data_IF_075866333689
#
_entry.id   IF_075866333689
#
_cell.length_a   1.000
_cell.length_b   1.000
_cell.length_c   1.000
_cell.angle_alpha   90.00
_cell.angle_beta   90.00
_cell.angle_gamma   90.00
#
_symmetry.space_group_name_H-M   'P 1'
#
loop_
_entity.id
_entity.type
_entity.pdbx_description
1 polymer ?
#
# COMPACT_ATOMS: atom_id res chain seq x y z
N UNK A 1 -28.51 3.14 -4.58
CA UNK A 1 -29.99 2.39 -4.19
C UNK A 1 -31.16 2.76 -3.50
N UNK A 2 -31.31 3.95 -3.15
CA UNK A 2 -32.95 4.62 -2.38
C UNK A 2 -32.94 4.57 -1.05
N UNK A 3 -31.55 3.65 -0.41
CA UNK A 3 -31.67 3.55 0.71
C UNK A 3 -31.09 4.76 1.80
N UNK A 4 -32.02 5.94 1.76
CA UNK A 4 -31.45 6.81 2.65
C UNK A 4 -31.16 6.72 4.11
N UNK A 5 -31.46 5.83 5.00
CA UNK A 5 -31.59 5.49 6.11
C UNK A 5 -30.73 4.49 6.53
N UNK A 6 -30.26 3.49 5.81
CA UNK A 6 -28.80 2.98 5.97
C UNK A 6 -27.72 3.65 5.43
N UNK A 7 -27.73 4.76 4.50
CA UNK A 7 -26.48 5.81 3.71
C UNK A 7 -26.30 6.17 5.47
N UNK A 8 -27.63 7.19 6.45
CA UNK A 8 -27.11 8.16 7.50
C UNK A 8 -26.94 6.90 8.79
N UNK A 9 -27.34 5.66 8.69
CA UNK A 9 -26.17 4.54 9.55
C UNK A 9 -25.17 4.54 9.09
N UNK A 10 -24.94 4.48 8.19
CA UNK A 10 -23.48 3.83 7.67
C UNK A 10 -22.41 5.15 7.46
N UNK A 11 -22.89 6.39 7.41
CA UNK A 11 -22.35 7.43 7.33
C UNK A 11 -21.76 8.13 8.83
N UNK A 12 -22.80 7.87 9.72
CA UNK A 12 -22.42 8.06 11.26
C UNK A 12 -21.60 6.81 11.97
N UNK A 13 -21.78 5.77 11.26
CA UNK A 13 -20.99 5.19 11.59
C UNK A 13 -19.34 5.36 11.29
N UNK A 14 -19.24 5.84 10.00
CA UNK A 14 -17.85 5.88 9.82
C UNK A 14 -17.11 7.08 10.16
N UNK A 15 -18.41 8.04 10.87
CA UNK A 15 -17.55 9.28 11.21
C UNK A 15 -16.67 8.82 12.51
N UNK A 16 -17.77 8.11 13.33
CA UNK A 16 -17.61 7.53 14.90
C UNK A 16 -15.98 6.66 14.77
N UNK A 17 -15.77 5.78 13.77
CA UNK A 17 -14.99 4.81 13.14
C UNK A 17 -14.01 5.36 13.40
N UNK A 18 -13.78 6.55 12.07
CA UNK A 18 -12.71 7.48 11.73
C UNK A 18 -12.04 7.97 13.04
N UNK A 19 -12.76 8.75 13.50
CA UNK A 19 -12.87 9.58 14.83
C UNK A 19 -12.01 9.00 15.94
N UNK A 20 -12.13 7.52 15.91
CA UNK A 20 -11.35 6.28 17.01
C UNK A 20 -10.48 6.09 16.75
N UNK A 21 -10.37 5.87 15.22
CA UNK A 21 -8.86 5.62 14.35
C UNK A 21 -7.91 6.56 14.61
N UNK A 22 -8.32 7.47 14.76
CA UNK A 22 -7.54 8.88 14.67
C UNK A 22 -6.90 9.28 16.11
N UNK A 23 -7.61 9.13 16.57
CA UNK A 23 -7.11 9.28 18.65
C UNK A 23 -6.49 8.21 18.59
N UNK A 24 -6.64 6.68 18.11
CA UNK A 24 -5.87 5.49 18.54
C UNK A 24 -4.24 5.26 18.02
N UNK A 25 -4.28 6.00 16.42
CA UNK A 25 -2.89 5.46 15.76
C UNK A 25 -2.96 6.30 15.48
N UNK A 26 -3.47 7.77 14.98
CA UNK A 26 -2.27 8.89 14.72
C UNK A 26 -2.06 10.00 15.52
N UNK A 27 -0.76 10.71 15.88
CA UNK A 27 0.12 11.50 16.23
C UNK A 27 -0.52 12.90 15.66
N UNK A 28 -0.64 14.12 16.62
CA UNK A 28 -1.40 15.24 16.25
C UNK A 28 -0.61 15.39 14.97
N UNK A 29 0.57 15.14 14.42
CA UNK A 29 1.71 15.81 13.55
C UNK A 29 0.78 15.05 12.20
N UNK A 30 0.18 13.69 12.21
CA UNK A 30 -0.54 12.64 10.99
C UNK A 30 0.84 11.96 10.88
N UNK A 31 2.23 11.38 11.93
CA UNK A 31 2.18 10.29 11.98
C UNK A 31 1.38 9.13 12.16
N UNK A 32 1.46 7.50 12.14
CA UNK A 32 0.60 6.62 12.43
C UNK A 32 1.52 5.77 13.20
N UNK A 33 1.15 5.50 14.40
CA UNK A 33 1.47 4.14 15.92
C UNK A 33 2.26 3.30 14.82
N UNK A 34 1.89 2.45 13.65
CA UNK A 34 3.27 1.83 12.71
C UNK A 34 3.15 2.55 11.61
N UNK A 35 4.42 2.87 11.74
CA UNK A 35 5.26 3.18 10.68
C UNK A 35 5.90 2.62 9.65
N UNK A 36 4.56 1.81 8.65
CA UNK A 36 4.77 1.07 7.79
C UNK A 36 3.94 1.82 6.55
N UNK A 37 4.63 1.38 5.55
CA UNK A 37 4.27 1.77 4.11
C UNK A 37 2.67 1.11 3.84
N UNK A 38 2.03 0.02 4.37
CA UNK A 38 0.79 -0.38 4.33
C UNK A 38 -0.27 0.42 5.61
N UNK A 39 0.39 0.98 6.37
CA UNK A 39 -0.19 1.34 7.08
C UNK A 39 -0.96 3.29 6.63
N UNK A 40 0.19 3.87 6.16
CA UNK A 40 -0.17 4.80 5.65
C UNK A 40 -0.91 4.52 4.33
N UNK A 41 -0.85 3.74 3.58
CA UNK A 41 -1.28 3.78 2.13
C UNK A 41 -3.27 3.31 2.45
N UNK A 42 -3.27 2.52 3.92
CA UNK A 42 -4.74 2.46 4.26
C UNK A 42 -5.03 3.74 4.76
N UNK A 43 -4.68 4.61 5.61
CA UNK A 43 -5.07 5.98 6.10
C UNK A 43 -5.70 6.96 5.06
N UNK A 44 -4.30 7.21 3.88
CA UNK A 44 -4.69 7.80 3.66
C UNK A 44 -6.11 7.58 2.36
N UNK A 45 -5.53 6.44 1.86
CA UNK A 45 -6.67 6.25 0.76
C UNK A 45 -8.33 5.56 1.35
N UNK A 46 -7.98 5.21 2.49
CA UNK A 46 -9.62 5.43 3.37
C UNK A 46 -10.46 6.46 3.98
N UNK A 47 -8.77 7.87 3.90
CA UNK A 47 -9.47 9.05 3.89
C UNK A 47 -9.49 9.21 5.64
N UNK A 48 -8.45 8.89 6.70
CA UNK A 48 -8.48 8.31 8.13
C UNK A 48 -8.07 9.25 8.25
N UNK A 49 -7.19 10.19 7.89
CA UNK A 49 -6.50 11.86 8.76
C UNK A 49 -7.43 12.42 8.58
N UNK A 50 -7.81 13.15 9.70
CA UNK A 50 -8.58 14.18 10.36
C UNK A 50 -8.58 15.60 9.19
N UNK A 51 -7.25 15.83 8.87
CA UNK A 51 -6.70 16.99 8.53
C UNK A 51 -5.68 17.40 7.03
N UNK A 52 -6.22 18.23 6.32
CA UNK A 52 -5.09 17.88 5.24
C UNK A 52 -3.81 18.21 5.40
N UNK A 53 -2.96 18.51 6.57
CA UNK A 53 -1.86 19.05 7.16
C UNK A 53 -0.94 17.67 7.64
N UNK A 54 -2.59 16.79 8.32
CA UNK A 54 -1.94 14.70 8.66
C UNK A 54 -1.77 14.70 7.33
N UNK A 55 -2.71 14.79 6.78
CA UNK A 55 -3.08 14.04 5.04
C UNK A 55 -1.40 14.18 4.63
N UNK A 56 -1.18 15.22 4.05
CA UNK A 56 0.31 15.94 3.44
C UNK A 56 1.70 14.83 4.38
N UNK A 57 1.31 15.16 5.52
CA UNK A 57 2.74 14.72 6.13
C UNK A 57 2.66 13.31 6.06
N UNK A 58 1.49 13.03 6.08
CA UNK A 58 1.46 10.69 6.24
C UNK A 58 1.97 10.58 4.52
N UNK A 59 1.75 11.14 3.91
CA UNK A 59 1.90 11.07 2.07
C UNK A 59 3.67 11.04 2.21
N UNK A 60 4.02 12.91 2.72
CA UNK A 60 5.53 12.45 2.91
C UNK A 60 5.77 11.65 2.97
N UNK A 61 5.77 11.21 4.47
CA UNK A 61 6.55 10.20 5.34
C UNK A 61 6.10 8.98 4.45
N UNK A 62 5.16 8.21 3.85
CA UNK A 62 5.05 7.32 2.90
C UNK A 62 6.22 7.43 2.10
N UNK A 63 6.43 8.45 0.89
CA UNK A 63 7.28 8.64 0.11
C UNK A 63 8.82 8.45 0.63
N UNK A 64 8.87 9.28 2.08
CA UNK A 64 10.56 8.79 2.35
C UNK A 64 10.69 7.28 2.84
N UNK A 65 9.69 6.34 3.17
CA UNK A 65 10.16 5.08 3.67
C UNK A 65 10.03 4.56 2.03
N UNK A 66 9.25 4.74 1.22
CA UNK A 66 9.70 3.66 -0.29
C UNK A 66 11.59 4.76 -0.76
N UNK A 67 11.33 5.60 -0.50
CA UNK A 67 12.76 6.07 -1.07
C UNK A 67 14.26 5.56 -0.13
N UNK A 68 13.41 5.51 0.95
CA UNK A 68 14.50 4.41 1.90
C UNK A 68 14.76 3.47 2.10
N UNK A 69 13.60 2.46 1.08
CA UNK A 69 13.88 1.48 0.75
C UNK A 69 14.38 0.87 -0.32
N UNK A 70 14.75 2.05 -0.97
CA UNK A 70 15.11 2.12 -2.15
C UNK A 70 14.71 2.07 -3.46
N UNK A 71 13.30 1.81 -3.11
CA UNK A 71 11.97 1.97 -4.39
C UNK A 71 11.48 0.45 -4.06
N UNK A 72 12.22 -0.25 -3.45
CA UNK A 72 11.49 -1.57 -3.07
C UNK A 72 10.24 -1.76 -2.55
N UNK A 73 9.13 -2.56 -2.91
CA UNK A 73 7.94 -2.81 -2.66
C UNK A 73 7.99 -3.34 -0.98
N UNK A 74 7.24 -2.85 0.01
CA UNK A 74 7.38 -3.30 0.96
C UNK A 74 6.18 -3.76 1.87
N UNK A 75 5.36 -3.66 1.07
CA UNK A 75 3.64 -3.96 1.25
C UNK A 75 3.33 -5.44 0.32
N UNK A 76 2.83 -6.36 1.73
CA UNK A 76 1.52 -7.34 1.41
C UNK A 76 0.17 -7.12 0.58
N UNK A 77 -0.82 -8.10 0.81
CA UNK A 77 -1.82 -8.04 -0.11
C UNK A 77 -2.98 -7.09 0.24
N UNK A 78 -3.23 -6.68 1.45
CA UNK A 78 -3.72 -5.74 1.80
C UNK A 78 -3.22 -4.16 1.30
N UNK A 79 -2.04 -3.71 1.05
CA UNK A 79 -1.06 -2.25 0.97
C UNK A 79 -0.83 -2.32 -0.35
N UNK A 80 -0.56 -3.13 -1.22
CA UNK A 80 -0.36 -3.50 -2.49
C UNK A 80 -1.38 -2.59 -3.70
N UNK A 81 -2.36 -3.12 -3.43
CA UNK A 81 -3.54 -2.24 -4.52
C UNK A 81 -3.78 -0.82 -4.35
N UNK A 82 -3.09 -0.20 -3.04
CA UNK A 82 -3.34 1.09 -2.26
C UNK A 82 -2.01 2.38 -2.34
N UNK A 83 -0.85 1.49 -2.38
CA UNK A 83 0.13 2.42 -2.68
C UNK A 83 0.87 3.56 -3.41
N UNK A 84 0.30 3.02 -4.84
CA UNK A 84 0.40 3.96 -5.58
C UNK A 84 -0.06 4.89 -5.84
N UNK A 85 -1.93 4.56 -5.32
CA UNK A 85 -2.85 6.01 -5.14
C UNK A 85 -2.40 6.66 -4.19
N UNK A 86 -2.19 6.12 -2.76
CA UNK A 86 -1.72 6.82 -1.75
C UNK A 86 -0.56 7.54 -1.55
N UNK A 87 0.17 7.51 -2.63
CA UNK A 87 1.35 8.53 -3.19
C UNK A 87 0.76 9.71 -3.99
N UNK A 88 0.11 9.09 -5.12
CA UNK A 88 -0.89 10.07 -6.18
C UNK A 88 -1.70 10.88 -5.79
N UNK A 89 -2.37 10.19 -4.58
CA UNK A 89 -3.33 11.19 -4.37
C UNK A 89 -2.72 12.19 -3.15
N UNK A 90 -1.49 12.32 -2.44
CA UNK A 90 -0.41 13.29 -1.91
C UNK A 90 0.32 14.06 -2.63
N UNK A 91 0.19 13.50 -3.71
CA UNK A 91 1.83 14.36 -5.02
C UNK A 91 2.97 13.41 -5.29
N UNK A 92 3.09 12.95 -4.87
CA UNK A 92 4.19 11.57 -4.98
C UNK A 92 4.28 11.07 -5.72
N UNK A 93 4.05 11.18 -7.04
CA UNK A 93 3.52 10.65 -8.42
C UNK A 93 5.16 10.05 -8.80
N UNK A 94 6.32 10.74 -9.08
CA UNK A 94 7.51 10.18 -9.23
C UNK A 94 8.11 9.49 -7.72
N UNK A 95 7.83 9.46 -7.29
CA UNK A 95 7.93 8.01 -6.09
C UNK A 95 6.93 6.75 -6.53
N UNK A 96 5.69 7.20 -7.03
CA UNK A 96 5.34 6.17 -7.12
C UNK A 96 5.62 5.41 -8.36
N UNK A 97 5.65 5.93 -9.94
CA UNK A 97 7.00 5.81 -10.27
C UNK A 97 7.81 5.21 -11.08
N UNK A 98 9.07 5.13 -9.69
CA UNK A 98 10.18 4.61 -9.57
C UNK A 98 9.88 3.34 -8.57
N UNK A 99 8.95 3.77 -7.54
CA UNK A 99 8.49 1.98 -7.36
C UNK A 99 7.92 1.45 -8.42
N UNK A 100 6.66 1.36 -8.92
CA UNK A 100 6.68 0.22 -10.14
C UNK A 100 7.29 0.29 -11.38
N UNK A 101 8.35 0.74 -11.95
CA UNK A 101 9.72 0.77 -12.15
C UNK A 101 10.95 -0.21 -11.83
N UNK A 102 10.63 -0.60 -10.45
CA UNK A 102 11.98 -0.87 -9.78
C UNK A 102 11.85 -2.43 -10.28
N UNK A 103 13.21 -3.13 -10.52
CA UNK A 103 13.83 -4.33 -11.40
C UNK A 103 14.31 -5.32 -10.29
N UNK A 104 14.75 -5.01 -9.01
CA UNK A 104 15.37 -5.88 -7.95
C UNK A 104 14.00 -6.83 -6.87
N UNK A 105 14.89 -7.34 -6.79
CA UNK A 105 13.94 -7.89 -5.30
C UNK A 105 13.96 -7.27 -4.18
N UNK A 106 12.41 -7.06 -3.59
CA UNK A 106 10.80 -7.54 -4.35
C UNK A 106 10.55 -6.04 -5.13
N UNK A 107 9.88 -6.28 -6.39
CA UNK A 107 9.27 -5.76 -6.73
C UNK A 107 8.11 -6.25 -7.93
N UNK A 108 7.13 -4.77 -9.07
CA UNK A 108 6.38 -6.30 -9.89
C UNK A 108 7.40 -6.46 -10.94
N UNK A 109 8.30 -5.72 -11.41
CA UNK A 109 9.13 -6.11 -12.82
C UNK A 109 10.38 -7.01 -12.66
N UNK A 110 11.00 -7.53 -10.84
CA UNK A 110 11.51 -8.46 -10.89
C UNK A 110 11.42 -9.61 -11.06
N UNK A 111 9.87 -10.37 -10.75
CA UNK A 111 9.42 -11.81 -11.87
C UNK A 111 9.65 -11.57 -12.98
N UNK A 112 8.69 -10.17 -13.78
CA UNK A 112 9.24 -10.15 -15.40
C UNK A 112 10.94 -10.26 -15.71
N UNK A 113 12.06 -9.79 -15.19
CA UNK A 113 12.75 -10.20 -15.39
C UNK A 113 13.78 -11.70 -14.97
N UNK A 114 12.66 -12.23 -14.50
CA UNK A 114 13.02 -13.76 -13.81
C UNK A 114 12.52 -14.51 -15.01
N UNK A 115 11.72 -13.73 -15.85
CA UNK A 115 10.77 -14.81 -16.79
C UNK A 115 9.17 -15.12 -16.82
N UNK A 116 9.10 -14.20 -15.57
CA UNK A 116 7.53 -14.47 -14.88
C UNK A 116 6.34 -14.47 -16.22
N UNK A 117 5.18 -14.76 -16.16
CA UNK A 117 4.63 -14.40 -17.35
C UNK A 117 3.15 -14.10 -17.03
N UNK A 118 2.97 -14.50 -15.08
CA UNK A 118 2.17 -14.46 -14.70
C UNK A 118 2.54 -13.59 -13.27
N UNK A 119 1.57 -13.05 -12.21
CA UNK A 119 1.64 -12.53 -11.21
C UNK A 119 2.04 -13.76 -10.06
N UNK A 120 3.06 -13.49 -9.32
CA UNK A 120 3.55 -15.00 -8.64
C UNK A 120 2.64 -14.26 -6.86
N UNK A 121 2.56 -15.44 -6.03
CA UNK A 121 2.14 -15.16 -4.54
C UNK A 121 3.00 -14.40 -3.55
N UNK A 122 3.79 -14.31 -3.83
CA UNK A 122 5.37 -14.11 -3.21
C UNK A 122 6.50 -13.11 -4.01
N UNK A 123 7.01 -11.51 -3.52
CA UNK A 123 7.59 -11.16 -4.31
C UNK A 123 8.81 -12.06 -4.42
N UNK A 124 9.38 -12.99 -3.81
CA UNK A 124 10.18 -13.64 -3.70
C UNK A 124 9.81 -14.97 -4.22
N UNK A 125 8.66 -15.54 -4.60
CA UNK A 125 8.26 -16.99 -5.11
C UNK A 125 9.79 -17.75 -5.94
N UNK A 126 10.56 -17.08 -6.74
CA UNK A 126 11.79 -17.35 -6.97
C UNK A 126 12.56 -16.62 -6.51
N UNK A 127 13.89 -16.64 -5.49
CA UNK A 127 14.93 -16.05 -5.37
C UNK A 127 15.85 -15.69 -6.20
N UNK A 128 16.79 -14.75 -6.08
CA UNK A 128 17.80 -14.25 -7.13
C UNK A 128 18.57 -15.02 -7.64
N UNK A 129 19.27 -15.94 -7.20
CA UNK A 129 19.85 -17.17 -7.54
C UNK A 129 19.19 -18.27 -8.28
N UNK A 130 17.98 -18.26 -8.57
CA UNK A 130 16.61 -18.88 -8.95
C UNK A 130 16.56 -20.25 -8.14
N UNK A 131 16.42 -19.84 -7.07
CA UNK A 131 15.81 -21.39 -5.99
C UNK A 131 14.80 -20.63 -5.89
N UNK A 132 13.83 -21.48 -5.74
CA UNK A 132 12.77 -21.18 -5.77
C UNK A 132 12.24 -21.19 -3.80
N UNK A 133 11.55 -20.23 -3.32
CA UNK A 133 11.23 -19.86 -2.53
C UNK A 133 11.24 -21.28 -1.35
N UNK A 134 11.84 -21.44 -0.11
CA UNK A 134 11.70 -22.66 0.01
C UNK A 134 10.36 -23.15 1.42
N UNK A 135 9.33 -21.72 1.59
CA UNK A 135 8.37 -21.60 2.08
C UNK A 135 7.06 -22.65 1.60
N UNK A 136 6.46 -23.44 1.91
CA UNK A 136 5.88 -24.41 1.28
C UNK A 136 4.26 -23.62 0.77
N UNK A 137 4.37 -22.45 1.29
CA UNK A 137 3.08 -21.73 0.28
C UNK A 137 3.69 -20.64 -0.70
N UNK A 138 4.21 -21.71 -1.74
CA UNK A 138 4.90 -20.59 -2.86
C UNK A 138 3.75 -21.15 -4.42
N UNK A 139 3.18 -19.82 -4.98
CA UNK A 139 2.58 -20.10 -6.29
C UNK A 139 3.36 -19.36 -7.25
N UNK A 140 2.96 -19.36 -7.78
CA UNK A 140 4.10 -18.87 -9.86
C UNK A 140 2.35 -18.43 -10.65
N UNK A 141 1.42 -18.03 -9.65
CA UNK A 141 -0.30 -17.68 -10.79
C UNK A 141 -0.93 -17.24 -9.49
N UNK A 142 -0.45 -16.03 -8.68
CA UNK A 142 -1.69 -15.66 -7.86
C UNK A 142 -1.56 -13.66 -7.82
N UNK A 143 -3.07 -14.08 -8.58
CA UNK A 143 -3.22 -12.09 -8.91
C UNK A 143 -3.78 -11.39 -8.13
N UNK A 144 -3.21 -11.52 -6.28
CA UNK A 144 -3.51 -10.73 -5.56
C UNK A 144 -2.50 -9.00 -5.61
N UNK A 145 -0.67 -9.67 -6.30
CA UNK A 145 0.18 -8.37 -6.56
C UNK A 145 0.01 -8.03 -7.42
N UNK A 146 -1.13 -8.40 -8.38
CA UNK A 146 -1.37 -7.67 -9.64
C UNK A 146 -2.21 -6.42 -9.54
N UNK A 147 -3.09 -6.44 -8.39
CA UNK A 147 -3.78 -5.33 -8.08
C UNK A 147 -3.51 -3.76 -7.88
N UNK A 148 -2.10 -4.28 -8.94
CA UNK A 148 -1.95 -2.55 -9.38
C UNK A 148 -2.11 -1.29 -10.35
N UNK A 149 -2.82 -2.76 -10.86
CA UNK A 149 -3.21 -2.40 -12.26
C UNK A 149 -5.15 -2.22 -12.64
N UNK A 150 -5.58 -1.58 -11.44
CA UNK A 150 -7.02 -1.83 -11.29
C UNK A 150 -7.69 -0.49 -11.29
#
# INVERSE_FOLDING_TARGET
>A
LGRSEEQRRYAELAAKVKAAFAHEYVTPAGRLMCDAETAYALALVFDLLPTAEQRQHAGDRLAELVRASGYHIRTGFVGTPLICDALCQTGHHRTAYRLLTQRECPSWLYPVTMGATTIWERWDSMLPDGSINPGEMTSFNHYALGAVAD
#
